data_IF_745771371284
#
_entry.id   IF_745771371284
#
_cell.length_a   1.000
_cell.length_b   1.000
_cell.length_c   1.000
_cell.angle_alpha   90.00
_cell.angle_beta   90.00
_cell.angle_gamma   90.00
#
_symmetry.space_group_name_H-M   'P 1'
#
loop_
_entity.id
_entity.type
_entity.pdbx_description
1 polymer ?
#
# COMPACT_ATOMS: atom_id res chain seq x y z
N UNK A 1 30.08 -11.64 3.49
CA UNK A 1 29.53 -11.45 2.06
C UNK A 1 28.23 -11.20 1.91
N UNK A 2 28.39 -11.26 0.59
CA UNK A 2 27.40 -10.18 -0.26
C UNK A 2 26.32 -11.19 -0.25
N UNK A 3 26.03 -12.59 -0.05
CA UNK A 3 24.65 -13.29 -0.14
C UNK A 3 24.08 -12.80 1.14
N UNK A 4 25.19 -13.56 2.46
CA UNK A 4 24.41 -12.87 3.99
C UNK A 4 23.41 -11.38 3.78
N UNK A 5 24.34 -10.58 3.36
CA UNK A 5 23.68 -9.18 3.71
C UNK A 5 22.67 -9.15 2.74
N UNK A 6 22.45 -9.77 1.53
CA UNK A 6 21.57 -9.78 0.65
C UNK A 6 20.28 -10.21 1.36
N UNK A 7 20.33 -11.60 2.14
CA UNK A 7 18.81 -12.25 2.75
C UNK A 7 18.50 -11.26 4.17
N UNK A 8 19.41 -10.05 4.53
CA UNK A 8 19.36 -9.63 5.74
C UNK A 8 18.41 -8.34 5.09
N UNK A 9 18.73 -7.85 4.18
CA UNK A 9 17.93 -7.15 3.29
C UNK A 9 16.51 -7.52 2.43
N UNK A 10 16.06 -8.42 2.75
CA UNK A 10 15.00 -8.97 2.69
C UNK A 10 14.13 -7.75 1.98
N UNK A 11 13.82 -8.34 0.40
CA UNK A 11 12.19 -6.85 -0.04
C UNK A 11 11.60 -7.88 0.53
N UNK A 12 10.75 -6.76 0.74
CA UNK A 12 8.78 -7.19 0.66
C UNK A 12 8.01 -6.81 -0.33
N UNK A 13 7.15 -7.73 -1.29
CA UNK A 13 6.61 -7.63 -2.05
C UNK A 13 5.69 -6.89 -1.82
N UNK A 14 4.49 -5.91 -2.95
CA UNK A 14 3.80 -5.20 -2.52
C UNK A 14 3.44 -4.83 -3.68
N UNK A 15 1.97 -4.61 -3.58
CA UNK A 15 1.25 -4.78 -5.36
C UNK A 15 0.45 -3.10 -4.85
N UNK A 16 0.71 -2.10 -5.78
CA UNK A 16 0.29 -0.86 -5.86
C UNK A 16 -0.68 -0.66 -6.93
N UNK A 17 -2.31 -0.60 -5.80
CA UNK A 17 -3.25 -0.32 -7.17
C UNK A 17 -3.73 1.22 -7.19
N UNK A 18 -3.58 2.25 -7.94
CA UNK A 18 -3.99 3.32 -8.55
C UNK A 18 -5.18 3.69 -9.20
N UNK A 19 -6.77 3.98 -8.43
CA UNK A 19 -7.45 4.15 -9.83
C UNK A 19 -9.01 4.59 -9.24
N UNK A 20 -10.02 4.82 -9.53
CA UNK A 20 -11.18 5.63 -8.85
C UNK A 20 -12.31 4.94 -8.65
N UNK A 21 -12.03 3.67 -9.46
CA UNK A 21 -13.25 2.68 -9.63
C UNK A 21 -12.56 1.30 -9.64
N UNK A 22 -13.23 0.45 -9.06
CA UNK A 22 -13.03 -1.56 -9.50
C UNK A 22 -14.42 -2.23 -10.47
N UNK A 23 -13.99 -2.42 -11.61
CA UNK A 23 -14.68 -2.82 -12.55
C UNK A 23 -15.38 -4.13 -12.10
N UNK A 24 -13.96 -5.04 -11.65
CA UNK A 24 -14.53 -6.51 -11.18
C UNK A 24 -15.28 -6.63 -9.94
N UNK A 25 -16.21 -7.18 -9.54
CA UNK A 25 -17.20 -7.36 -8.89
C UNK A 25 -16.67 -7.47 -7.20
N UNK A 26 -16.91 -7.56 -6.57
CA UNK A 26 -16.59 -7.47 -5.19
C UNK A 26 -16.17 -9.04 -4.73
N UNK A 27 -17.07 -9.83 -5.19
CA UNK A 27 -16.55 -11.02 -4.75
C UNK A 27 -14.53 -11.86 -5.65
N UNK A 28 -14.32 -11.07 -6.49
CA UNK A 28 -13.43 -11.50 -7.40
C UNK A 28 -12.44 -10.16 -6.88
N UNK A 29 -12.95 -9.42 -6.45
CA UNK A 29 -11.58 -8.67 -5.60
C UNK A 29 -11.74 -9.15 -4.06
N UNK A 30 -12.68 -9.91 -3.57
CA UNK A 30 -11.94 -10.87 -2.58
C UNK A 30 -11.43 -11.80 -2.54
N UNK A 31 -11.21 -12.83 -3.84
CA UNK A 31 -10.53 -13.36 -3.97
C UNK A 31 -9.13 -13.15 -4.01
N UNK A 32 -8.97 -11.90 -5.07
CA UNK A 32 -7.59 -11.63 -5.18
C UNK A 32 -6.69 -11.37 -3.72
N UNK A 33 -7.55 -10.42 -3.17
CA UNK A 33 -6.84 -10.16 -1.63
C UNK A 33 -6.79 -11.20 -0.64
N UNK A 34 -7.65 -12.40 -0.79
CA UNK A 34 -7.55 -13.93 -0.52
C UNK A 34 -6.02 -14.12 -0.75
N UNK A 35 -5.70 -14.56 -1.69
CA UNK A 35 -4.57 -14.85 -2.36
C UNK A 35 -3.11 -14.16 -2.20
N UNK A 36 -3.48 -13.08 -2.37
CA UNK A 36 -1.98 -11.69 -1.79
C UNK A 36 -1.73 -11.82 -0.46
N UNK A 37 -3.14 -12.24 0.61
CA UNK A 37 -2.66 -12.40 1.89
C UNK A 37 -2.04 -13.92 2.18
N UNK A 38 -1.98 -14.67 1.58
CA UNK A 38 -1.99 -15.95 1.65
C UNK A 38 -0.15 -15.98 1.52
N UNK A 39 -0.10 -14.71 0.30
CA UNK A 39 1.39 -15.14 -0.46
C UNK A 39 2.29 -14.21 0.32
N UNK A 40 1.96 -13.29 1.24
CA UNK A 40 2.19 -12.47 2.23
C UNK A 40 2.51 -11.10 1.61
N UNK A 41 1.53 -10.62 0.41
CA UNK A 41 1.91 -9.42 -0.17
C UNK A 41 0.60 -8.43 -0.22
N UNK A 42 0.86 -7.16 0.85
CA UNK A 42 0.34 -6.31 0.85
C UNK A 42 0.05 -5.59 -0.25
N UNK A 43 -1.07 -5.31 -0.28
CA UNK A 43 -2.03 -4.34 -1.38
C UNK A 43 -1.89 -2.77 -1.17
N UNK A 44 -1.41 -1.83 -1.49
CA UNK A 44 -1.76 -0.75 -1.52
C UNK A 44 -2.44 -0.06 -2.16
N UNK A 45 -3.91 0.45 -2.25
CA UNK A 45 -4.95 1.14 -2.56
C UNK A 45 -5.19 1.89 -2.45
N UNK A 46 -4.33 2.95 -3.55
CA UNK A 46 -4.89 4.38 -3.82
C UNK A 46 -5.83 5.17 -4.63
N UNK A 47 -7.10 5.22 -4.14
CA UNK A 47 -8.27 5.25 -4.32
C UNK A 47 -8.50 7.22 -4.78
N UNK A 48 -8.66 7.26 -6.34
CA UNK A 48 -8.68 8.50 -6.46
C UNK A 48 -9.96 8.75 -6.70
N UNK A 49 -10.66 9.56 -6.29
CA UNK A 49 -12.07 10.43 -6.00
C UNK A 49 -12.91 10.18 -4.61
N UNK A 50 -14.20 9.79 -4.88
CA UNK A 50 -14.78 9.23 -3.32
C UNK A 50 -15.60 8.11 -3.34
N UNK A 51 -16.02 7.69 -4.78
CA UNK A 51 -16.95 6.40 -4.62
C UNK A 51 -16.84 6.16 -3.73
N UNK A 52 -18.22 5.95 -2.84
CA UNK A 52 -18.11 4.79 -1.55
C UNK A 52 -18.06 3.28 -2.15
N UNK A 53 -18.34 3.44 -2.93
CA UNK A 53 -18.46 1.74 -3.01
C UNK A 53 -17.27 1.07 -3.73
N UNK A 54 -16.56 1.51 -4.30
CA UNK A 54 -15.49 1.40 -4.43
C UNK A 54 -14.40 1.89 -3.22
N UNK A 55 -14.50 2.73 -2.73
CA UNK A 55 -13.88 2.65 -1.42
C UNK A 55 -14.01 1.59 -0.45
N UNK A 56 -14.63 1.19 -0.24
CA UNK A 56 -15.34 0.33 0.28
C UNK A 56 -14.65 -1.57 0.14
N UNK A 57 -14.58 -1.67 -1.20
CA UNK A 57 -13.82 -2.39 -1.88
C UNK A 57 -12.43 -2.53 -1.82
N UNK A 58 -11.63 -1.62 -1.60
CA UNK A 58 -10.37 -1.35 -1.69
C UNK A 58 -10.13 -0.98 -0.15
N UNK A 59 -10.59 -0.76 0.43
CA UNK A 59 -10.37 -0.96 2.24
C UNK A 59 -10.39 -2.42 2.29
N UNK A 60 -11.52 -3.31 1.89
CA UNK A 60 -11.11 -4.52 2.22
C UNK A 60 -10.08 -5.08 1.99
N UNK A 61 -9.77 -4.62 0.63
CA UNK A 61 -8.27 -5.73 -0.10
C UNK A 61 -6.91 -5.15 0.76
N UNK A 62 -7.08 -3.71 1.09
CA UNK A 62 -6.10 -3.33 1.66
C UNK A 62 -5.83 -4.14 3.41
N UNK A 63 -7.17 -4.14 3.95
CA UNK A 63 -7.38 -4.89 5.39
C UNK A 63 -6.69 -6.15 5.28
N UNK A 64 -7.62 -7.06 4.49
CA UNK A 64 -7.30 -8.72 4.25
C UNK A 64 -5.92 -8.62 3.62
N UNK A 65 -5.00 -8.09 3.02
CA UNK A 65 -3.47 -7.88 2.97
C UNK A 65 -2.47 -7.37 3.26
N UNK A 66 -3.15 -6.74 4.90
CA UNK A 66 -2.40 -5.97 5.79
C UNK A 66 -1.13 -5.10 5.39
N UNK A 67 -2.01 -4.79 3.86
CA UNK A 67 -1.69 -3.24 3.23
C UNK A 67 -2.15 -1.97 3.58
N UNK A 68 -2.62 -0.58 3.28
CA UNK A 68 -2.98 0.66 3.62
C UNK A 68 -3.69 1.54 2.41
N UNK A 69 -4.65 1.78 3.00
CA UNK A 69 -5.83 2.75 1.67
C UNK A 69 -5.64 3.91 2.02
N UNK A 70 -5.43 4.56 0.95
CA UNK A 70 -5.43 5.98 0.97
C UNK A 70 -5.86 6.58 -0.69
N UNK A 71 -6.88 7.65 0.21
CA UNK A 71 -8.03 8.59 -0.72
C UNK A 71 -7.16 9.62 -1.22
N UNK A 72 -6.88 9.86 -2.54
CA UNK A 72 -6.36 10.96 -2.97
C UNK A 72 -7.34 12.24 -3.20
N UNK A 73 -6.63 13.59 -4.62
CA UNK A 73 -7.32 14.07 -5.39
C UNK A 73 -6.77 13.77 -6.21
N UNK A 74 -7.23 13.75 -7.75
CA UNK A 74 -6.10 13.68 -9.05
C UNK A 74 -5.85 14.91 -9.21
N UNK A 75 -6.08 16.04 -8.64
CA UNK A 75 -5.35 17.68 -8.75
C UNK A 75 -4.40 17.92 -8.21
N UNK A 76 -3.69 16.65 -7.51
CA UNK A 76 -2.90 17.06 -6.63
C UNK A 76 -1.90 15.53 -6.94
N UNK A 77 -0.52 16.03 -8.01
CA UNK A 77 0.07 14.83 -8.68
C UNK A 77 0.84 14.92 -7.60
N UNK A 78 1.24 15.33 -6.95
CA UNK A 78 2.25 15.18 -5.84
C UNK A 78 2.14 14.75 -4.73
N UNK A 79 0.61 14.51 -4.03
CA UNK A 79 0.11 12.93 -3.15
C UNK A 79 0.54 11.85 -3.89
N UNK A 80 0.37 11.82 -5.03
CA UNK A 80 0.44 10.40 -5.70
C UNK A 80 1.88 10.12 -5.66
N UNK A 81 2.71 11.22 -6.03
CA UNK A 81 3.75 10.99 -6.47
C UNK A 81 4.85 10.16 -4.31
N UNK A 82 4.44 10.95 -3.82
CA UNK A 82 4.88 10.95 -2.48
C UNK A 82 4.34 9.55 -2.12
N UNK A 83 2.98 9.18 -2.02
CA UNK A 83 2.40 7.88 -1.86
C UNK A 83 3.64 6.71 -2.99
N UNK A 84 3.63 6.70 -3.53
CA UNK A 84 4.46 5.77 -4.62
C UNK A 84 5.61 5.58 -4.32
N UNK A 85 6.44 6.75 -3.69
CA UNK A 85 7.76 6.84 -3.07
C UNK A 85 7.93 5.92 -1.74
N UNK A 86 6.79 6.16 -0.83
CA UNK A 86 6.63 5.89 0.52
C UNK A 86 6.58 4.03 -0.05
N UNK A 87 5.97 3.55 -0.99
CA UNK A 87 5.66 2.12 -0.78
C UNK A 87 6.81 1.74 -1.38
N UNK A 88 7.72 1.93 -2.36
CA UNK A 88 9.29 1.81 -2.77
C UNK A 88 9.78 1.79 -1.47
N UNK A 89 9.89 2.89 -0.40
CA UNK A 89 10.49 2.03 0.72
C UNK A 89 10.49 1.63 1.45
N UNK A 90 8.91 1.21 1.80
CA UNK A 90 8.49 0.20 2.31
C UNK A 90 9.34 -1.17 2.00
N UNK A 91 8.77 -1.52 0.82
CA UNK A 91 9.31 -2.34 -0.32
C UNK A 91 11.04 -2.67 0.30
N UNK A 92 11.15 -1.88 0.26
CA UNK A 92 12.87 -2.02 0.23
C UNK A 92 13.26 -2.17 1.70
N UNK A 93 12.70 -1.28 2.62
CA UNK A 93 13.02 -1.14 4.27
C UNK A 93 12.41 -1.60 5.27
N UNK A 94 10.83 -2.08 5.13
CA UNK A 94 9.81 -2.36 5.48
C UNK A 94 9.60 -1.36 6.97
N UNK A 95 8.69 -1.64 7.41
CA UNK A 95 8.01 -0.53 8.28
C UNK A 95 8.71 0.74 9.31
N UNK A 96 9.85 0.33 9.41
CA UNK A 96 10.93 1.24 10.08
C UNK A 96 11.39 2.15 9.11
N UNK A 97 11.43 2.09 7.82
CA UNK A 97 12.31 3.17 6.88
C UNK A 97 10.68 3.63 6.63
N UNK A 98 9.52 2.97 6.19
CA UNK A 98 8.52 3.87 5.93
C UNK A 98 8.44 5.03 7.18
N UNK A 99 8.36 4.56 8.51
CA UNK A 99 8.52 5.73 9.45
C UNK A 99 9.33 6.60 9.71
N UNK A 100 11.00 6.28 8.75
CA UNK A 100 11.32 7.51 8.83
C UNK A 100 11.06 8.33 8.17
N UNK A 101 10.77 7.80 7.02
CA UNK A 101 10.39 8.73 5.96
C UNK A 101 9.09 9.81 5.82
N UNK A 102 8.29 9.27 6.92
CA UNK A 102 6.60 9.75 7.30
C UNK A 102 7.52 10.84 8.35
N UNK A 103 8.38 10.91 8.94
CA UNK A 103 8.95 11.77 10.02
C UNK A 103 9.83 12.94 9.39
N UNK A 104 10.06 12.99 7.86
CA UNK A 104 10.13 13.89 7.02
C UNK A 104 9.44 14.22 6.39
N UNK A 105 8.48 13.46 5.69
CA UNK A 105 7.36 13.97 4.54
C UNK A 105 6.10 14.31 5.75
N UNK A 106 5.80 13.17 6.88
CA UNK A 106 4.17 13.78 7.15
C UNK A 106 2.99 13.64 6.30
N UNK A 107 2.05 14.00 6.22
CA UNK A 107 0.69 13.81 5.30
C UNK A 107 0.50 12.56 5.37
N UNK A 108 0.15 12.27 3.49
CA UNK A 108 -0.37 10.98 3.57
C UNK A 108 0.74 9.83 3.81
N UNK A 109 1.57 9.88 3.94
CA UNK A 109 2.59 9.06 4.40
C UNK A 109 2.63 8.67 5.48
N UNK A 110 2.37 9.56 6.45
CA UNK A 110 1.73 9.02 8.29
C UNK A 110 1.05 8.25 7.80
N UNK A 111 -0.65 8.66 7.09
CA UNK A 111 -1.23 7.54 7.05
C UNK A 111 -1.14 5.74 6.67
N UNK A 112 0.16 6.42 5.87
CA UNK A 112 0.29 4.84 5.52
C UNK A 112 1.09 4.04 6.58
N UNK A 113 2.02 4.28 7.50
CA UNK A 113 2.56 3.92 8.21
C UNK A 113 1.29 3.04 9.48
N UNK A 114 0.34 3.92 9.72
CA UNK A 114 -0.39 3.49 10.86
C UNK A 114 -1.32 2.44 10.30
N UNK A 115 -1.82 2.12 8.71
CA UNK A 115 -2.19 0.94 8.76
C UNK A 115 -1.39 0.00 8.23
N UNK A 116 -0.31 -0.10 8.10
CA UNK A 116 1.24 -1.11 7.45
C UNK A 116 1.03 -1.98 8.39
N UNK A 117 0.90 -3.28 8.67
CA UNK A 117 1.63 -3.65 9.67
C UNK A 117 3.22 -4.16 10.01
N UNK A 118 3.70 -4.26 10.75
CA UNK A 118 5.30 -4.88 11.42
C UNK A 118 5.74 -5.76 10.36
N UNK A 119 6.53 -5.65 9.32
CA UNK A 119 7.09 -6.91 8.81
C UNK A 119 8.60 -7.12 9.33
#
# INVERSE_FOLDING_TARGET
SHAVNETKKKKINALVFVGDCFEEDIDHAGKIAGELGLMGVPAFMFHEGGDPIAAFAFQQIAKLTNGAYCQFDSNSAQILKDLLGAVAVYAAGGRLALESLATKRGGEVLKLVHQVKDR
#
